data_IF_546960063370
#
_entry.id   IF_546960063370
#
_cell.length_a   1.000
_cell.length_b   1.000
_cell.length_c   1.000
_cell.angle_alpha   90.00
_cell.angle_beta   90.00
_cell.angle_gamma   90.00
#
_symmetry.space_group_name_H-M   'P 1'
#
loop_
_entity.id
_entity.type
_entity.pdbx_description
1 polymer ?
#
# COMPACT_ATOMS: atom_id res chain seq x y z
N UNK A 1 -35.72 -3.62 -62.87
CA UNK A 1 -34.38 -3.64 -62.64
C UNK A 1 -33.84 -2.79 -61.80
N UNK A 2 -33.29 -2.61 -60.66
CA UNK A 2 -33.42 -3.67 -59.55
C UNK A 2 -33.39 -2.61 -58.05
N UNK A 3 -34.69 -2.94 -56.80
CA UNK A 3 -34.68 -2.56 -55.81
C UNK A 3 -33.54 -3.32 -54.97
N UNK A 4 -32.81 -2.53 -54.14
CA UNK A 4 -31.63 -3.63 -53.43
C UNK A 4 -31.64 -2.44 -52.42
N UNK A 5 -33.26 -2.35 -51.24
CA UNK A 5 -32.83 -3.03 -50.00
C UNK A 5 -31.69 -2.54 -48.82
N UNK A 6 -32.51 -1.68 -47.96
CA UNK A 6 -31.47 -0.91 -46.88
C UNK A 6 -31.87 -1.62 -45.75
N UNK A 7 -31.72 -2.82 -44.98
CA UNK A 7 -31.58 -3.67 -43.27
C UNK A 7 -30.54 -4.33 -43.33
N UNK A 8 -29.67 -3.77 -43.35
CA UNK A 8 -28.64 -4.42 -42.43
C UNK A 8 -27.30 -4.25 -41.54
N UNK A 9 -27.46 -3.15 -40.63
CA UNK A 9 -26.75 -2.25 -40.17
C UNK A 9 -27.02 -1.68 -38.44
N UNK A 10 -28.10 -1.88 -38.01
CA UNK A 10 -29.08 -2.04 -36.80
C UNK A 10 -28.91 -2.84 -35.75
N UNK A 11 -28.41 -4.14 -35.86
CA UNK A 11 -28.20 -5.48 -34.86
C UNK A 11 -26.98 -5.46 -34.27
N UNK A 12 -25.73 -5.32 -34.67
CA UNK A 12 -24.80 -5.57 -34.14
C UNK A 12 -23.96 -5.20 -32.83
N UNK A 13 -24.89 -3.19 -32.46
CA UNK A 13 -24.16 -2.83 -31.97
C UNK A 13 -24.85 -3.11 -30.41
N UNK A 14 -26.12 -4.13 -30.17
CA UNK A 14 -26.47 -4.32 -29.01
C UNK A 14 -25.90 -5.59 -27.97
N UNK A 15 -25.76 -6.29 -29.03
CA UNK A 15 -25.11 -7.80 -28.56
C UNK A 15 -23.70 -7.79 -27.87
N UNK A 16 -22.66 -6.76 -28.50
CA UNK A 16 -21.57 -6.57 -27.94
C UNK A 16 -21.36 -5.72 -25.96
N UNK A 17 -22.63 -5.09 -26.17
CA UNK A 17 -23.01 -4.16 -24.87
C UNK A 17 -23.52 -5.22 -23.62
N UNK A 18 -24.09 -6.23 -24.24
CA UNK A 18 -24.85 -7.15 -22.86
C UNK A 18 -23.21 -8.13 -22.68
N UNK A 19 -22.45 -8.40 -23.39
CA UNK A 19 -21.59 -9.59 -23.08
C UNK A 19 -20.69 -8.63 -21.99
N UNK A 20 -20.49 -7.63 -22.23
CA UNK A 20 -19.42 -6.41 -20.87
C UNK A 20 -20.19 -6.50 -19.80
N UNK A 21 -21.32 -6.00 -19.64
CA UNK A 21 -22.59 -5.76 -18.76
C UNK A 21 -22.77 -6.86 -17.86
N UNK A 22 -22.39 -7.81 -18.59
CA UNK A 22 -22.69 -9.48 -17.98
C UNK A 22 -21.78 -10.02 -17.10
N UNK A 23 -20.12 -9.79 -17.92
CA UNK A 23 -19.01 -10.42 -17.11
C UNK A 23 -18.82 -8.95 -16.07
N UNK A 24 -18.79 -8.25 -16.08
CA UNK A 24 -18.78 -6.92 -15.02
C UNK A 24 -19.67 -7.47 -13.66
N UNK A 25 -21.44 -8.06 -13.94
CA UNK A 25 -21.72 -8.43 -12.97
C UNK A 25 -21.52 -9.54 -12.18
N UNK A 26 -20.80 -10.23 -13.17
CA UNK A 26 -20.20 -11.58 -12.50
C UNK A 26 -19.13 -11.26 -11.69
N UNK A 27 -18.08 -10.70 -11.90
CA UNK A 27 -17.26 -10.00 -11.53
C UNK A 27 -17.21 -9.30 -9.79
N UNK A 28 -18.24 -8.53 -10.18
CA UNK A 28 -18.61 -7.84 -8.59
C UNK A 28 -19.87 -8.70 -7.57
N UNK A 29 -20.41 -10.11 -8.62
CA UNK A 29 -20.88 -10.91 -7.27
C UNK A 29 -19.92 -12.13 -6.91
N UNK A 30 -18.66 -12.07 -7.70
CA UNK A 30 -17.74 -13.25 -7.24
C UNK A 30 -16.54 -12.16 -6.27
N UNK A 31 -16.41 -10.89 -6.80
CA UNK A 31 -15.72 -9.54 -5.67
C UNK A 31 -16.88 -9.58 -3.94
N UNK A 32 -18.07 -9.80 -4.32
CA UNK A 32 -18.85 -9.85 -3.14
C UNK A 32 -19.38 -11.03 -2.45
N UNK A 33 -18.53 -12.27 -2.70
CA UNK A 33 -19.04 -13.19 -2.06
C UNK A 33 -17.75 -13.88 -1.64
N UNK A 34 -16.33 -12.89 -2.30
CA UNK A 34 -15.24 -12.90 -1.91
C UNK A 34 -14.97 -12.26 -0.20
N UNK A 35 -15.23 -10.74 -0.70
CA UNK A 35 -15.89 -10.42 0.58
C UNK A 35 -16.51 -10.63 1.67
N UNK A 36 -17.46 -11.46 1.18
CA UNK A 36 -18.55 -11.99 2.51
C UNK A 36 -17.44 -12.99 3.31
N UNK A 37 -16.56 -13.64 2.65
CA UNK A 37 -15.72 -14.86 3.09
C UNK A 37 -14.23 -14.61 3.95
N UNK A 38 -14.43 -13.33 3.67
CA UNK A 38 -12.96 -13.23 3.88
C UNK A 38 -12.69 -11.55 5.49
N UNK A 39 -11.97 -12.48 5.84
CA UNK A 39 -12.56 -11.74 7.48
C UNK A 39 -10.90 -10.12 6.63
N UNK A 40 -11.47 -8.90 7.21
CA UNK A 40 -10.76 -7.24 6.86
C UNK A 40 -10.41 -6.75 8.19
N UNK A 41 -9.15 -6.39 7.77
CA UNK A 41 -9.00 -5.34 9.37
C UNK A 41 -8.51 -4.06 9.03
N UNK A 42 -8.93 -3.36 9.68
CA UNK A 42 -8.66 -1.62 9.15
C UNK A 42 -8.14 -1.08 10.38
N UNK A 43 -6.55 -0.59 10.22
CA UNK A 43 -5.81 0.10 11.23
C UNK A 43 -5.90 1.56 11.22
N UNK A 44 -6.74 2.07 12.30
CA UNK A 44 -6.76 3.89 12.25
C UNK A 44 -6.95 4.44 13.64
N UNK A 45 -7.39 5.67 13.71
CA UNK A 45 -7.63 6.27 14.73
C UNK A 45 -8.96 5.16 16.07
N UNK A 46 -8.27 5.05 16.90
CA UNK A 46 -9.40 4.85 17.91
C UNK A 46 -10.49 5.69 18.06
N UNK A 47 -11.57 5.01 19.02
CA UNK A 47 -12.29 5.86 19.07
C UNK A 47 -13.66 5.50 18.48
N UNK A 48 -14.12 4.66 17.45
CA UNK A 48 -14.85 3.84 17.17
C UNK A 48 -15.55 2.89 17.75
N UNK A 49 -16.82 2.50 17.27
CA UNK A 49 -17.68 1.34 18.10
C UNK A 49 -17.90 0.46 16.97
N UNK A 50 -18.58 -0.67 17.29
CA UNK A 50 -19.32 -2.06 17.11
C UNK A 50 -20.59 -1.59 16.32
N UNK A 51 -20.63 -1.57 14.84
CA UNK A 51 -21.72 -0.74 14.35
C UNK A 51 -21.63 0.14 13.56
N UNK A 52 -20.49 1.13 13.85
CA UNK A 52 -20.35 2.00 13.68
C UNK A 52 -19.99 2.11 11.86
N UNK A 53 -19.60 2.94 11.15
CA UNK A 53 -19.52 3.11 9.64
C UNK A 53 -17.62 3.99 9.72
N UNK A 54 -17.31 3.42 9.09
CA UNK A 54 -15.65 3.90 8.68
C UNK A 54 -16.17 4.30 7.60
N UNK A 55 -15.82 6.10 7.74
CA UNK A 55 -16.26 6.69 6.89
C UNK A 55 -14.29 7.49 5.77
N UNK A 56 -14.98 7.96 4.71
CA UNK A 56 -13.37 8.15 3.91
C UNK A 56 -13.46 9.43 4.58
N UNK A 57 -11.79 10.16 4.76
CA UNK A 57 -11.40 11.49 5.13
C UNK A 57 -12.14 12.21 4.47
N UNK A 58 -12.37 12.91 2.83
CA UNK A 58 -13.37 13.57 1.91
C UNK A 58 -14.75 13.81 2.64
N UNK A 59 -15.12 13.15 4.08
CA UNK A 59 -16.44 13.09 4.64
C UNK A 59 -16.32 13.16 6.17
N UNK A 60 -14.76 13.36 6.37
CA UNK A 60 -14.33 13.05 7.54
C UNK A 60 -13.70 14.52 8.24
N UNK A 61 -13.06 15.01 7.37
CA UNK A 61 -11.84 16.00 7.32
C UNK A 61 -10.49 15.41 8.16
N UNK A 62 -10.80 14.07 8.57
CA UNK A 62 -9.42 13.18 9.19
C UNK A 62 -7.99 13.74 8.48
N UNK A 63 -7.31 13.77 8.73
CA UNK A 63 -6.32 13.65 8.34
C UNK A 63 -5.67 12.63 8.10
N UNK A 64 -5.34 12.18 6.40
CA UNK A 64 -4.63 10.98 6.26
C UNK A 64 -3.93 10.95 5.33
N UNK A 65 -3.05 9.68 5.09
CA UNK A 65 -2.27 9.07 4.28
C UNK A 65 -2.63 9.90 2.68
N UNK A 66 -3.28 9.93 2.36
CA UNK A 66 -3.93 10.39 0.69
C UNK A 66 -4.30 12.29 1.11
N UNK A 67 -3.46 12.71 2.29
CA UNK A 67 -3.17 13.70 2.10
C UNK A 67 -1.47 14.28 1.53
N UNK A 68 -0.78 13.27 1.99
CA UNK A 68 0.78 13.20 1.43
C UNK A 68 0.69 12.31 0.48
N UNK A 69 0.34 11.26 0.05
CA UNK A 69 0.58 10.28 -1.09
C UNK A 69 -0.75 10.37 -1.77
N UNK A 70 -0.35 11.28 -3.26
CA UNK A 70 -1.22 11.16 -4.11
C UNK A 70 -1.50 9.71 -4.88
N UNK A 71 -1.26 8.53 -4.62
CA UNK A 71 -1.58 7.51 -4.89
C UNK A 71 -3.19 7.23 -4.28
N UNK A 72 -2.83 7.28 -2.84
CA UNK A 72 -3.91 7.52 -1.92
C UNK A 72 -5.45 7.95 -2.01
N UNK A 73 -6.14 7.70 -2.27
CA UNK A 73 -7.65 8.59 -2.92
C UNK A 73 -8.55 8.98 -1.54
N UNK A 74 -8.64 10.26 -1.66
CA UNK A 74 -9.34 10.89 -0.35
C UNK A 74 -10.78 10.08 0.02
N UNK A 75 -11.85 9.95 -1.19
CA UNK A 75 -12.82 9.17 -0.75
C UNK A 75 -12.87 7.78 -0.85
N UNK A 76 -12.12 7.20 -0.30
CA UNK A 76 -12.02 5.73 0.09
C UNK A 76 -11.68 5.38 1.14
N UNK A 77 -11.74 4.53 1.96
CA UNK A 77 -11.20 3.79 3.68
C UNK A 77 -10.56 2.08 2.89
N UNK A 78 -9.42 2.19 3.57
CA UNK A 78 -8.80 1.26 3.58
C UNK A 78 -8.31 0.29 4.46
N UNK A 79 -8.44 -1.17 3.67
CA UNK A 79 -8.33 -2.71 5.00
C UNK A 79 -7.75 -3.44 3.93
N UNK A 80 -7.45 -4.47 4.79
CA UNK A 80 -6.36 -5.82 4.11
C UNK A 80 -7.04 -6.90 5.09
N UNK A 81 -6.46 -8.24 4.43
CA UNK A 81 -6.76 -9.26 4.83
C UNK A 81 -5.22 -9.69 5.90
N UNK A 82 -4.64 -8.75 5.93
CA UNK A 82 -3.59 -9.27 6.68
C UNK A 82 -3.59 -8.39 7.72
N UNK A 83 -3.84 -9.05 8.81
CA UNK A 83 -3.92 -7.91 10.67
C UNK A 83 -2.68 -7.72 11.11
N UNK A 84 -1.56 -8.20 11.04
CA UNK A 84 -0.97 -7.54 11.22
C UNK A 84 0.25 -6.13 10.44
N UNK A 85 -0.39 -6.22 8.94
CA UNK A 85 -0.19 -5.26 7.58
C UNK A 85 -1.23 -3.97 9.14
N UNK A 86 -2.11 -4.42 9.11
CA UNK A 86 -3.45 -3.53 9.83
C UNK A 86 -3.06 -2.96 11.00
N UNK A 87 -2.28 -3.97 12.12
CA UNK A 87 -1.43 -3.22 13.53
C UNK A 87 -0.89 -2.72 13.00
N UNK A 88 0.44 -2.33 12.12
CA UNK A 88 1.25 -1.53 11.87
C UNK A 88 0.85 0.07 11.29
N UNK A 89 -0.21 -0.02 10.49
CA UNK A 89 -0.88 1.26 10.30
C UNK A 89 -1.78 2.35 11.54
N UNK A 90 -2.00 1.34 12.52
CA UNK A 90 -3.15 1.54 13.65
C UNK A 90 -1.87 2.13 14.11
N UNK A 91 -0.51 1.85 14.37
CA UNK A 91 0.21 2.09 14.91
C UNK A 91 1.52 3.46 15.10
N UNK A 92 0.95 4.15 13.79
CA UNK A 92 1.03 5.14 13.25
C UNK A 92 0.19 6.42 13.58
N UNK A 93 -0.57 6.16 14.40
CA UNK A 93 -1.89 6.85 14.33
C UNK A 93 -1.58 7.76 16.09
N UNK A 94 -0.25 6.99 16.61
CA UNK A 94 -0.04 7.41 17.76
C UNK A 94 1.30 8.68 17.88
N UNK A 95 1.23 9.35 16.67
CA UNK A 95 2.45 10.54 16.35
C UNK A 95 1.37 11.40 16.44
N UNK A 96 0.75 11.79 17.52
CA UNK A 96 -0.03 13.04 17.69
C UNK A 96 -1.34 13.36 17.35
N UNK A 97 -2.23 12.18 16.74
CA UNK A 97 -3.33 12.44 16.37
C UNK A 97 -4.26 11.16 17.28
N UNK A 98 -3.78 11.01 18.48
CA UNK A 98 -4.57 9.95 19.36
C UNK A 98 -4.61 8.74 19.62
N UNK A 99 -4.52 7.70 20.32
CA UNK A 99 -4.48 6.44 20.09
C UNK A 99 -5.17 5.57 18.87
N UNK A 100 -4.13 4.47 18.38
CA UNK A 100 -4.28 3.56 17.32
C UNK A 100 -4.92 2.38 17.67
N UNK A 101 -6.05 2.02 17.19
CA UNK A 101 -7.01 1.05 16.89
C UNK A 101 -7.20 -0.09 16.25
N UNK A 102 -7.17 -1.45 15.78
CA UNK A 102 -7.56 -2.40 15.09
C UNK A 102 -9.02 -2.78 15.13
N UNK A 103 -9.34 -2.72 13.60
CA UNK A 103 -10.86 -2.95 13.66
C UNK A 103 -11.17 -4.27 12.52
N UNK A 104 -11.96 -5.43 12.94
CA UNK A 104 -12.29 -5.85 12.22
C UNK A 104 -13.38 -5.22 11.86
N UNK A 105 -14.04 -5.42 9.97
CA UNK A 105 -14.77 -4.50 9.46
C UNK A 105 -15.23 -5.15 8.34
N UNK A 106 -16.60 -5.21 7.94
CA UNK A 106 -17.20 -5.32 6.64
C UNK A 106 -17.03 -4.46 5.33
N UNK A 107 -16.27 -4.16 4.44
CA UNK A 107 -16.78 -3.59 3.24
C UNK A 107 -18.02 -2.94 2.96
N UNK A 108 -18.36 -1.73 2.83
CA UNK A 108 -19.59 -1.61 2.41
C UNK A 108 -19.54 -0.91 1.09
N UNK A 109 -20.62 -1.39 -0.07
CA UNK A 109 -20.22 -1.12 -1.38
C UNK A 109 -19.22 -2.25 -2.36
N UNK A 110 -18.86 -1.57 -3.33
CA UNK A 110 -17.91 -2.26 -4.25
C UNK A 110 -16.73 -2.13 -3.63
N UNK A 111 -15.81 -3.46 -3.58
CA UNK A 111 -14.46 -3.47 -3.13
C UNK A 111 -13.51 -3.40 -4.22
N UNK A 112 -12.27 -2.69 -4.34
CA UNK A 112 -11.29 -2.87 -5.33
C UNK A 112 -9.71 -2.92 -4.31
N UNK A 113 -8.89 -3.61 -5.22
CA UNK A 113 -7.51 -3.47 -4.61
C UNK A 113 -7.20 -2.44 -4.49
N UNK A 114 -6.24 -2.24 -3.35
CA UNK A 114 -5.44 -1.66 -3.17
C UNK A 114 -3.96 -1.21 -4.01
N UNK A 115 -3.62 -0.18 -4.59
CA UNK A 115 -2.59 -0.06 -5.43
C UNK A 115 -1.42 -0.26 -5.01
N UNK A 116 -1.26 0.13 -3.86
CA UNK A 116 -0.50 0.24 -2.62
C UNK A 116 0.47 -0.98 -2.43
N UNK A 117 -0.64 -2.26 -1.93
CA UNK A 117 -0.66 -3.35 -1.30
C UNK A 117 -1.76 -4.10 -2.40
N UNK A 118 -0.95 -4.62 -3.47
CA UNK A 118 -2.67 -4.60 -4.72
C UNK A 118 -2.87 -6.74 -3.90
N UNK A 119 -1.24 -7.17 -3.11
CA UNK A 119 -1.69 -8.93 -3.24
C UNK A 119 -2.54 -8.91 -1.88
N UNK A 120 -2.52 -7.99 -0.91
CA UNK A 120 -3.39 -7.50 0.55
C UNK A 120 -3.91 -6.26 1.03
N UNK A 121 -4.02 -5.73 0.68
CA UNK A 121 -4.76 -4.55 0.49
C UNK A 121 -6.12 -3.94 -0.31
N UNK A 122 -6.93 -3.59 0.61
CA UNK A 122 -8.25 -3.30 -0.59
C UNK A 122 -8.45 -1.96 0.30
N UNK A 123 -9.67 -1.39 -0.92
CA UNK A 123 -10.52 -0.08 -0.42
C UNK A 123 -11.96 -0.41 -0.79
N UNK A 124 -12.57 0.36 -0.10
CA UNK A 124 -14.03 0.58 -0.73
C UNK A 124 -14.59 1.88 0.12
N UNK A 125 -15.58 2.62 -0.54
CA UNK A 125 -16.36 4.02 0.05
C UNK A 125 -16.24 4.00 1.44
N UNK A 126 -17.00 3.11 2.05
CA UNK A 126 -16.86 3.11 3.51
C UNK A 126 -16.68 1.42 3.73
N UNK A 127 -16.73 1.24 5.16
CA UNK A 127 -16.96 0.23 6.02
C UNK A 127 -17.58 0.15 7.20
N UNK A 128 -17.88 -1.07 7.76
CA UNK A 128 -19.04 -1.19 9.03
C UNK A 128 -18.09 -1.90 9.96
N UNK A 129 -18.24 -1.12 10.95
CA UNK A 129 -16.96 -2.21 11.96
C UNK A 129 -18.05 -3.00 12.71
N UNK A 130 -17.46 -4.01 12.63
CA UNK A 130 -17.47 -5.46 13.12
C UNK A 130 -17.68 -5.88 14.84
N UNK A 131 -16.39 -5.49 15.23
CA UNK A 131 -15.24 -5.88 15.90
C UNK A 131 -14.41 -4.36 16.29
N UNK A 132 -14.23 -4.41 17.51
CA UNK A 132 -13.23 -3.51 18.00
C UNK A 132 -11.78 -4.41 18.63
N UNK A 133 -11.06 -4.91 17.61
CA UNK A 133 -9.94 -6.03 18.33
C UNK A 133 -9.06 -5.86 19.30
N UNK A 134 -8.24 -4.58 18.79
CA UNK A 134 -7.39 -4.18 19.56
C UNK A 134 -7.07 -2.37 19.99
N UNK A 135 -7.24 -1.66 21.17
CA UNK A 135 -7.38 -0.60 21.76
C UNK A 135 -5.66 -0.18 21.86
N UNK A 136 -4.96 0.77 21.77
CA UNK A 136 -3.55 1.37 22.00
C UNK A 136 -2.64 0.80 21.29
N UNK A 137 -3.19 0.23 19.79
CA UNK A 137 -2.45 -0.70 19.05
C UNK A 137 -0.85 0.02 19.17
N UNK A 138 0.17 -0.36 19.72
CA UNK A 138 1.53 -0.17 19.87
C UNK A 138 2.40 -1.06 19.52
N UNK A 139 2.92 -0.91 17.54
CA UNK A 139 4.18 -1.97 17.68
C UNK A 139 5.75 -1.39 17.46
N UNK A 140 6.30 -1.54 18.44
CA UNK A 140 8.13 -1.26 17.80
C UNK A 140 7.51 -1.31 16.64
N UNK A 141 9.09 0.13 16.03
CA UNK A 141 9.39 -0.03 14.42
C UNK A 141 9.85 -1.16 13.63
N UNK A 142 10.69 -2.07 14.47
CA UNK A 142 10.87 -3.40 13.70
C UNK A 142 9.49 -4.65 13.89
N UNK A 143 8.63 -4.17 14.79
CA UNK A 143 7.30 -4.92 14.22
C UNK A 143 6.45 -4.66 13.90
N UNK A 144 6.60 -3.06 13.66
CA UNK A 144 6.17 -2.64 12.18
C UNK A 144 6.40 -2.35 10.87
N UNK A 145 7.99 -3.01 11.24
CA UNK A 145 8.73 -2.84 9.76
C UNK A 145 8.28 -4.85 9.50
N UNK A 146 8.05 -5.51 10.35
CA UNK A 146 8.15 -7.23 10.12
C UNK A 146 7.03 -7.14 9.32
N UNK A 147 5.54 -6.21 9.65
CA UNK A 147 4.44 -6.49 9.63
C UNK A 147 4.23 -5.67 8.11
N UNK A 148 4.90 -4.66 7.37
CA UNK A 148 4.66 -3.86 6.15
C UNK A 148 5.79 -4.68 5.08
N UNK A 149 6.92 -5.47 5.40
CA UNK A 149 7.75 -5.95 4.61
C UNK A 149 7.53 -6.55 3.60
N UNK A 150 6.59 -8.00 3.64
CA UNK A 150 5.87 -8.40 2.62
C UNK A 150 5.55 -7.80 1.51
N UNK A 151 5.05 -6.30 1.52
CA UNK A 151 4.37 -5.72 0.34
C UNK A 151 5.21 -4.41 -0.21
N UNK A 152 6.11 -4.17 0.66
CA UNK A 152 6.95 -2.89 0.43
C UNK A 152 7.87 -3.01 -0.77
N UNK A 153 7.81 -2.35 -1.87
CA UNK A 153 8.65 -2.65 -2.48
C UNK A 153 9.25 -1.57 -3.28
N UNK A 154 10.88 -1.76 -3.96
CA UNK A 154 11.53 -0.44 -4.40
C UNK A 154 10.64 0.16 -5.83
N UNK A 155 10.64 0.87 -6.32
CA UNK A 155 10.32 1.28 -7.11
C UNK A 155 10.85 0.38 -9.00
N UNK A 156 11.70 -0.93 -8.78
CA UNK A 156 12.05 -1.97 -9.61
C UNK A 156 11.64 -2.82 -9.05
N UNK A 157 10.54 -3.28 -7.99
CA UNK A 157 9.73 -4.35 -7.71
C UNK A 157 10.30 -5.01 -7.06
N UNK A 158 11.70 -4.89 -6.59
CA UNK A 158 12.53 -5.69 -5.52
C UNK A 158 11.72 -5.58 -4.15
N UNK A 159 12.11 -6.27 -3.42
CA UNK A 159 11.20 -6.38 -1.47
C UNK A 159 12.68 -5.30 -0.66
N UNK A 160 12.05 -4.25 -0.03
CA UNK A 160 12.64 -3.12 0.46
C UNK A 160 13.84 -3.94 1.26
N UNK A 161 12.93 -4.77 2.05
CA UNK A 161 13.62 -5.30 3.06
C UNK A 161 13.74 -6.90 3.31
N UNK A 162 14.84 -8.24 3.56
CA UNK A 162 14.78 -9.40 3.52
C UNK A 162 13.68 -9.47 4.69
N UNK A 163 13.58 -10.94 5.34
CA UNK A 163 13.31 -11.52 6.77
C UNK A 163 13.60 -11.29 7.62
N UNK A 164 15.47 -10.79 7.75
CA UNK A 164 15.89 -10.00 8.94
C UNK A 164 15.19 -8.76 9.04
N UNK A 165 15.34 -7.91 8.29
CA UNK A 165 15.11 -6.09 7.98
C UNK A 165 16.44 -6.16 7.57
N UNK A 166 17.17 -6.48 6.79
CA UNK A 166 18.02 -5.96 6.11
C UNK A 166 17.48 -5.08 5.39
N UNK A 167 18.01 -3.81 4.65
CA UNK A 167 17.61 -3.26 3.61
C UNK A 167 18.12 -3.86 2.33
N UNK A 168 17.55 -4.30 1.60
CA UNK A 168 17.70 -4.66 0.24
C UNK A 168 18.51 -3.70 -1.04
N UNK A 169 19.07 -4.03 -1.25
CA UNK A 169 19.46 -3.17 -2.81
C UNK A 169 18.58 -2.85 -3.91
N UNK A 170 18.25 -1.79 -4.59
CA UNK A 170 17.56 -1.37 -5.86
C UNK A 170 19.27 -1.44 -6.68
N UNK A 171 17.91 -1.00 -8.11
CA UNK A 171 19.12 -1.06 -9.66
C UNK A 171 19.94 0.10 -9.41
N UNK A 172 19.27 1.32 -8.57
CA UNK A 172 19.77 2.53 -8.25
C UNK A 172 21.09 2.44 -7.33
N UNK A 173 21.09 1.96 -6.19
CA UNK A 173 22.00 1.74 -5.24
C UNK A 173 23.00 1.35 -6.33
N UNK A 174 23.01 0.04 -6.89
CA UNK A 174 23.94 -0.86 -7.43
C UNK A 174 24.55 -0.05 -8.51
N UNK A 175 23.92 0.93 -9.05
CA UNK A 175 24.59 2.26 -10.17
C UNK A 175 25.39 2.57 -9.92
N UNK A 176 25.55 3.30 -8.29
CA UNK A 176 26.04 4.34 -7.69
C UNK A 176 27.41 3.60 -6.84
N UNK A 177 27.52 2.10 -7.33
CA UNK A 177 28.44 1.13 -6.52
C UNK A 177 28.45 0.89 -5.26
N UNK A 178 27.21 0.76 -4.73
CA UNK A 178 26.66 0.17 -3.46
C UNK A 178 26.46 -1.49 -3.63
N UNK A 179 27.38 -2.07 -2.87
CA UNK A 179 26.76 -3.52 -2.66
C UNK A 179 26.23 -3.82 -1.43
N UNK A 180 25.23 -5.11 -1.07
CA UNK A 180 24.65 -5.86 -0.22
C UNK A 180 25.15 -5.40 1.21
N UNK A 181 26.56 -5.99 1.05
CA UNK A 181 27.78 -5.87 2.15
C UNK A 181 27.78 -4.40 2.87
N UNK A 182 27.40 -3.61 1.92
CA UNK A 182 27.67 -2.00 2.63
C UNK A 182 26.62 -1.75 3.08
N UNK A 183 25.43 -2.16 2.69
CA UNK A 183 24.05 -1.50 3.06
C UNK A 183 23.79 -2.44 4.66
N UNK A 184 24.28 -3.63 4.73
CA UNK A 184 23.97 -4.61 5.71
C UNK A 184 24.86 -4.15 6.81
N UNK A 185 26.23 -3.24 7.15
CA UNK A 185 27.27 -2.69 7.39
C UNK A 185 26.83 -1.19 8.08
N UNK A 186 25.78 -0.59 7.04
CA UNK A 186 25.97 1.04 7.55
C UNK A 186 24.32 1.03 8.28
N UNK A 187 23.60 0.10 7.37
CA UNK A 187 21.99 0.62 8.09
C UNK A 187 21.61 -0.45 9.22
N UNK A 188 21.38 0.07 10.30
CA UNK A 188 20.36 -1.07 11.00
C UNK A 188 19.52 -1.75 10.49
N UNK A 189 18.84 -2.92 11.09
CA UNK A 189 17.99 -3.22 10.78
C UNK A 189 16.54 -2.56 11.07
N UNK A 190 15.93 -2.96 10.12
CA UNK A 190 14.46 -2.00 9.48
C UNK A 190 14.70 -0.66 9.58
N UNK A 191 15.79 -0.05 9.24
CA UNK A 191 16.41 1.52 9.23
C UNK A 191 14.93 1.74 7.35
N UNK A 192 14.70 3.23 7.75
CA UNK A 192 13.76 2.97 7.20
C UNK A 192 14.52 3.95 5.39
N UNK A 193 13.90 4.57 4.39
CA UNK A 193 14.68 4.82 3.58
C UNK A 193 14.79 6.43 3.91
N UNK A 194 14.43 7.05 4.45
CA UNK A 194 14.42 8.36 5.68
C UNK A 194 15.56 8.43 6.63
N UNK A 195 15.88 7.19 7.48
CA UNK A 195 17.07 7.02 7.80
C UNK A 195 18.30 6.80 7.12
N UNK A 196 18.22 5.95 5.99
CA UNK A 196 19.11 5.45 5.02
C UNK A 196 19.83 6.64 4.34
N UNK A 197 18.90 7.44 4.13
CA UNK A 197 19.17 8.54 2.87
C UNK A 197 19.98 9.27 3.12
N UNK A 198 20.16 10.00 4.61
CA UNK A 198 21.91 10.69 4.90
C UNK A 198 22.78 9.81 4.95
N UNK A 199 22.92 8.56 5.46
CA UNK A 199 23.77 7.71 5.67
C UNK A 199 24.62 7.61 4.47
N UNK A 200 23.95 6.75 3.31
CA UNK A 200 23.72 6.37 1.88
C UNK A 200 24.79 7.66 1.29
N UNK A 201 24.18 8.40 1.52
CA UNK A 201 24.86 9.96 0.92
C UNK A 201 25.74 10.72 1.36
N UNK A 202 26.29 10.70 2.64
CA UNK A 202 27.45 10.86 3.23
C UNK A 202 28.45 9.61 2.81
N UNK A 203 28.32 8.33 2.61
CA UNK A 203 29.19 7.18 2.37
C UNK A 203 29.31 7.29 0.56
N UNK A 204 28.72 7.71 -0.10
CA UNK A 204 28.68 7.92 -1.98
C UNK A 204 30.24 9.14 -1.62
N UNK A 205 29.81 10.42 -0.88
CA UNK A 205 30.53 11.46 -1.10
C UNK A 205 31.85 11.16 -0.53
N UNK A 206 31.98 10.57 1.00
CA UNK A 206 33.31 9.69 1.10
C UNK A 206 34.11 8.93 0.01
N UNK A 207 33.50 8.07 -0.50
CA UNK A 207 34.10 7.12 -1.86
C UNK A 207 34.52 8.40 -3.26
N UNK A 208 33.56 9.14 -3.10
CA UNK A 208 34.11 9.85 -4.37
C UNK A 208 35.41 10.89 -3.88
N UNK A 209 35.28 11.39 -3.14
CA UNK A 209 36.65 12.50 -2.13
C UNK A 209 37.71 11.06 -2.21
N UNK A 210 37.70 9.98 -1.93
CA UNK A 210 38.61 9.29 -1.51
C UNK A 210 39.54 9.32 -3.02
N UNK A 211 38.07 8.68 -4.01
CA UNK A 211 38.88 8.62 -5.67
C UNK A 211 39.35 9.61 -6.18
N UNK A 212 39.17 10.83 -5.89
CA UNK A 212 39.89 12.15 -6.64
C UNK A 212 41.27 12.31 -5.66
N UNK A 213 41.38 12.31 -4.33
CA UNK A 213 42.82 12.44 -4.03
C UNK A 213 43.68 10.80 -4.47
N UNK A 214 43.37 9.73 -4.89
CA UNK A 214 44.20 9.26 -5.32
C UNK A 214 44.77 9.14 -6.69
N UNK A 215 44.06 9.90 -7.43
CA UNK A 215 44.64 10.45 -8.87
C UNK A 215 45.45 11.66 -9.05
N UNK A 216 45.91 12.22 -7.95
CA UNK A 216 47.41 13.13 -7.68
C UNK A 216 48.25 12.60 -7.51
N UNK A 217 48.34 11.46 -7.03
CA UNK A 217 50.17 11.15 -6.83
C UNK A 217 50.89 10.13 -7.79
N UNK A 218 50.00 10.94 -9.28
CA UNK A 218 50.57 9.80 -10.34
C UNK A 218 51.10 11.00 -11.28
N UNK A 219 51.93 11.77 -11.29
CA UNK A 219 52.49 12.92 -12.34
C UNK A 219 54.37 13.06 -11.39
#
# INVERSE_FOLDING_TARGET
MSTVDGRDRRRNGRARRMGKASTDKARRRQAREVAARTTFWHGGVAGLQVGDRLLSPELTNAISVSNYDPIARKNRVYFTTDRQLARAYASLMTEGLGHGALYRVAPVGDTESDPDFPAAGFQARSALILEVEEYDTLLSPSEAGRARQPYTTWDDGRLMWDRRGQMQLNRHMEAYGLNQGHLNRLLPLWATPEEASPILNDHLHRTEARGSAGNRSSS
#
